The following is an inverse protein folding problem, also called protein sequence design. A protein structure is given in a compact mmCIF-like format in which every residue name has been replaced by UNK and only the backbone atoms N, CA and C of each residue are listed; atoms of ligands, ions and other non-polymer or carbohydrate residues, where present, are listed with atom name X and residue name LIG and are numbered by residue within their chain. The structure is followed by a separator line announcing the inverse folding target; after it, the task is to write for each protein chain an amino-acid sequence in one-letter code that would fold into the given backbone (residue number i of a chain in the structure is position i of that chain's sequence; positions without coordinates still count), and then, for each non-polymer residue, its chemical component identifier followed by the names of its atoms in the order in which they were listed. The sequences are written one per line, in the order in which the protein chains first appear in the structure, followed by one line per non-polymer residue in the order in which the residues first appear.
data_IF_043437852342
#
_entry.id   IF_043437852342
#
_cell.length_a   1.000
_cell.length_b   1.000
_cell.length_c   1.000
_cell.angle_alpha   90.00
_cell.angle_beta   90.00
_cell.angle_gamma   90.00
#
_symmetry.space_group_name_H-M   'P 1'
#
loop_
_entity.id
_entity.type
_entity.pdbx_description
1 polymer ?
#
# COMPACT_ATOMS: atom_id res chain seq x y z
N UNK A 1 -18.50 35.04 -49.41
CA UNK A 1 -17.39 35.59 -48.97
C UNK A 1 -16.59 34.65 -48.22
N UNK A 2 -15.64 34.95 -48.67
CA UNK A 2 -14.41 33.64 -48.40
C UNK A 2 -13.67 34.05 -47.26
N UNK A 3 -13.34 33.66 -46.39
CA UNK A 3 -11.93 34.03 -45.18
C UNK A 3 -11.21 32.92 -44.82
N UNK A 4 -10.39 32.13 -45.44
CA UNK A 4 -8.85 30.62 -45.81
C UNK A 4 -8.29 31.12 -44.42
N UNK A 5 -8.10 30.81 -43.01
CA UNK A 5 -6.94 30.77 -42.49
C UNK A 5 -5.56 30.06 -42.72
N UNK A 6 -4.54 30.92 -43.24
CA UNK A 6 -3.58 30.83 -43.53
C UNK A 6 -2.50 30.41 -42.24
N UNK A 7 -1.92 29.16 -42.71
CA UNK A 7 -1.21 28.07 -41.91
C UNK A 7 0.27 29.05 -42.27
N UNK A 8 1.43 29.59 -41.28
CA UNK A 8 2.49 29.68 -42.18
C UNK A 8 3.41 28.47 -40.88
N UNK A 9 3.79 27.37 -41.65
CA UNK A 9 4.82 26.29 -41.37
C UNK A 9 6.45 27.84 -41.18
N UNK A 10 6.90 27.65 -39.93
CA UNK A 10 8.18 27.77 -39.87
C UNK A 10 9.15 26.63 -39.81
N UNK A 11 9.88 25.95 -40.78
CA UNK A 11 10.52 25.10 -40.58
C UNK A 11 12.26 25.90 -40.20
N UNK A 12 12.47 25.27 -39.31
CA UNK A 12 14.03 25.55 -38.63
C UNK A 12 14.92 24.46 -38.99
N UNK A 13 15.79 24.80 -39.81
CA UNK A 13 16.64 23.57 -39.72
C UNK A 13 18.15 23.64 -39.16
N UNK A 14 18.33 22.40 -38.52
CA UNK A 14 19.47 22.80 -37.59
C UNK A 14 21.05 22.80 -38.45
N UNK A 15 21.58 24.04 -37.80
CA UNK A 15 23.37 23.91 -38.32
C UNK A 15 23.82 23.03 -37.21
N UNK A 16 24.49 21.96 -37.94
CA UNK A 16 25.47 21.74 -37.80
C UNK A 16 27.04 22.34 -37.76
N UNK A 17 27.26 22.46 -36.80
CA UNK A 17 29.25 23.06 -36.59
C UNK A 17 29.83 21.57 -36.33
N UNK A 18 30.42 21.06 -37.35
CA UNK A 18 31.79 20.01 -37.33
C UNK A 18 33.12 20.52 -37.07
N UNK A 19 33.99 20.12 -36.26
CA UNK A 19 35.09 19.95 -36.33
C UNK A 19 36.32 20.54 -35.30
N UNK A 20 36.85 19.26 -34.63
CA UNK A 20 37.81 19.54 -33.74
C UNK A 20 38.25 18.10 -33.26
N UNK A 21 38.57 17.09 -34.37
CA UNK A 21 39.35 16.09 -33.81
C UNK A 21 41.13 16.94 -34.60
N UNK A 22 41.99 16.80 -33.33
CA UNK A 22 43.31 16.43 -33.47
C UNK A 22 44.13 15.47 -32.82
N UNK A 23 44.48 14.66 -33.48
CA UNK A 23 45.27 13.17 -33.02
C UNK A 23 46.80 13.79 -32.90
N UNK A 24 47.44 13.78 -31.88
CA UNK A 24 49.25 13.05 -31.66
C UNK A 24 49.15 12.07 -30.68
N UNK A 25 49.94 10.93 -31.41
CA UNK A 25 50.82 9.86 -30.93
C UNK A 25 51.85 9.75 -30.30
N UNK A 26 52.22 9.08 -29.24
CA UNK A 26 52.77 8.74 -28.62
C UNK A 26 54.76 8.51 -28.94
N UNK A 27 55.40 8.68 -28.26
CA UNK A 27 56.38 7.93 -27.37
C UNK A 27 56.88 9.08 -26.08
N UNK A 28 57.15 8.82 -24.89
CA UNK A 28 57.94 7.60 -24.46
C UNK A 28 57.72 7.95 -22.84
N UNK A 29 57.49 6.55 -22.57
CA UNK A 29 57.49 6.20 -21.16
C UNK A 29 59.29 5.86 -20.43
N UNK A 30 59.91 5.63 -18.98
CA UNK A 30 59.35 4.93 -18.10
C UNK A 30 59.36 5.74 -16.79
N UNK A 31 57.89 6.02 -15.78
CA UNK A 31 57.95 5.04 -15.10
C UNK A 31 58.01 5.78 -13.60
N UNK A 32 56.85 6.29 -12.88
CA UNK A 32 56.87 6.43 -11.34
C UNK A 32 55.38 6.02 -11.07
N UNK A 33 55.04 5.17 -10.20
CA UNK A 33 54.00 4.22 -9.54
C UNK A 33 53.04 5.24 -9.48
N UNK A 34 51.83 5.36 -10.13
CA UNK A 34 50.56 5.92 -9.42
C UNK A 34 49.32 4.34 -9.87
N UNK A 35 49.10 4.44 -8.16
CA UNK A 35 47.26 4.16 -8.25
C UNK A 35 46.56 5.18 -7.59
N UNK A 36 46.22 5.39 -8.77
CA UNK A 36 44.53 6.47 -8.81
C UNK A 36 43.97 5.24 -8.79
N UNK A 37 43.28 4.67 -7.54
CA UNK A 37 41.80 4.71 -7.34
C UNK A 37 40.75 5.65 -7.94
N UNK A 38 40.67 5.64 -8.97
CA UNK A 38 38.97 6.19 -9.52
C UNK A 38 37.85 5.47 -8.66
N UNK A 39 37.38 5.13 -7.58
CA UNK A 39 36.40 4.71 -6.77
C UNK A 39 35.73 5.62 -7.23
N UNK A 40 34.41 5.65 -8.88
CA UNK A 40 33.34 6.34 -8.86
C UNK A 40 32.30 5.27 -8.40
N UNK A 41 32.38 5.69 -6.95
CA UNK A 41 31.59 5.24 -5.94
C UNK A 41 30.20 6.57 -6.88
N UNK A 42 29.05 5.55 -7.30
CA UNK A 42 27.81 6.48 -7.56
C UNK A 42 27.29 6.32 -5.63
N UNK A 43 28.00 7.13 -5.43
CA UNK A 43 27.07 7.54 -3.57
C UNK A 43 25.47 7.38 -3.73
N UNK A 44 25.11 6.32 -4.30
CA UNK A 44 23.88 6.27 -4.42
C UNK A 44 23.07 7.55 -2.20
N UNK A 45 22.41 8.32 -3.25
CA UNK A 45 22.50 9.17 -2.27
C UNK A 45 21.80 9.17 -0.96
N UNK A 46 22.20 9.29 0.44
CA UNK A 46 21.48 8.77 0.97
C UNK A 46 20.98 10.11 1.68
N UNK A 47 19.33 9.63 1.71
CA UNK A 47 18.04 10.44 1.83
C UNK A 47 18.34 10.78 3.39
N UNK A 48 18.75 11.61 3.61
CA UNK A 48 18.71 12.28 5.23
C UNK A 48 17.54 12.85 5.76
N UNK A 49 17.02 12.71 6.90
CA UNK A 49 15.73 13.39 6.85
C UNK A 49 14.48 12.48 7.02
N UNK A 50 13.14 12.97 7.64
CA UNK A 50 11.86 12.45 8.00
C UNK A 50 11.03 13.24 6.76
N UNK A 51 10.54 12.38 6.54
CA UNK A 51 9.17 12.42 5.67
C UNK A 51 7.59 12.16 6.66
N UNK A 52 6.90 12.57 6.37
CA UNK A 52 5.39 12.01 7.34
C UNK A 52 4.62 11.37 6.53
N UNK A 53 4.24 10.27 6.93
CA UNK A 53 3.30 9.01 6.49
C UNK A 53 2.15 9.32 7.12
N UNK A 54 1.25 8.98 6.15
CA UNK A 54 -0.76 9.32 6.44
C UNK A 54 -1.23 7.32 6.16
N UNK A 55 -1.49 6.67 6.82
CA UNK A 55 -2.17 5.52 7.17
C UNK A 55 -3.66 5.61 6.75
N UNK A 56 -4.27 5.42 5.88
CA UNK A 56 -5.51 4.89 5.88
C UNK A 56 -6.53 3.86 5.70
N UNK A 57 -7.27 3.81 5.81
CA UNK A 57 -8.19 2.44 5.71
C UNK A 57 -9.47 3.03 5.22
N UNK A 58 -10.11 2.34 4.53
CA UNK A 58 -11.16 2.43 3.17
C UNK A 58 -11.64 0.51 2.98
N UNK A 59 -12.87 0.72 2.50
CA UNK A 59 -13.43 -0.46 1.79
C UNK A 59 -14.20 -0.08 0.60
N UNK A 60 -13.90 -0.15 -0.57
CA UNK A 60 -14.94 0.27 -1.84
C UNK A 60 -15.12 -0.94 -2.57
N UNK A 61 -16.75 -1.20 -2.62
CA UNK A 61 -17.02 -2.39 -3.76
C UNK A 61 -17.69 -3.46 -2.89
N UNK A 62 -18.88 -3.15 -1.13
CA UNK A 62 -19.14 -4.30 -0.63
C UNK A 62 -20.76 -4.27 -1.45
N UNK A 63 -21.05 -5.41 -1.74
CA UNK A 63 -22.18 -6.28 -1.91
C UNK A 63 -22.52 -6.97 -0.55
N UNK A 64 -23.23 -6.36 0.45
CA UNK A 64 -23.61 -6.69 1.13
C UNK A 64 -25.07 -7.17 1.61
N UNK A 65 -25.65 -7.06 1.05
CA UNK A 65 -27.01 -6.91 0.50
C UNK A 65 -27.93 -7.69 2.08
N UNK A 66 -26.86 -8.84 2.68
CA UNK A 66 -27.43 -9.31 4.22
C UNK A 66 -26.81 -9.06 5.16
N UNK A 67 -25.83 -8.25 5.22
CA UNK A 67 -24.92 -7.74 6.32
C UNK A 67 -24.69 -6.35 6.57
N UNK A 68 -25.18 -5.65 7.27
CA UNK A 68 -25.45 -4.43 7.93
C UNK A 68 -24.18 -3.50 8.29
N UNK A 69 -23.35 -4.75 8.62
CA UNK A 69 -21.80 -3.90 9.41
C UNK A 69 -20.72 -5.16 9.86
N UNK A 70 -19.93 -4.86 9.62
CA UNK A 70 -18.25 -5.69 9.72
C UNK A 70 -17.64 -4.61 10.42
N UNK A 71 -17.45 -4.67 11.53
CA UNK A 71 -16.63 -3.81 12.50
C UNK A 71 -14.89 -4.72 12.41
N UNK A 72 -13.93 -4.48 12.46
CA UNK A 72 -12.46 -4.76 12.60
C UNK A 72 -11.89 -4.07 13.58
N UNK A 73 -10.70 -4.64 14.38
CA UNK A 73 -10.30 -3.98 14.92
C UNK A 73 -9.12 -4.47 14.53
N UNK A 74 -8.21 -3.08 14.49
CA UNK A 74 -6.61 -3.10 14.16
C UNK A 74 -5.96 -2.66 15.60
N UNK A 75 -5.46 -3.83 15.62
CA UNK A 75 -4.58 -3.44 17.25
C UNK A 75 -3.24 -2.92 17.05
N UNK A 76 -2.69 -3.41 15.81
CA UNK A 76 -0.80 -2.77 15.39
C UNK A 76 -1.11 -2.25 14.06
N UNK A 77 -0.05 -2.14 13.49
CA UNK A 77 0.56 -1.21 11.89
C UNK A 77 2.28 -1.56 12.81
N UNK A 78 2.87 -2.18 11.57
CA UNK A 78 3.86 -2.05 11.55
C UNK A 78 5.17 -2.02 10.35
N UNK A 79 5.57 -1.28 9.97
CA UNK A 79 6.79 -1.32 8.36
C UNK A 79 7.71 -1.78 8.56
N UNK A 80 8.27 -2.03 7.58
CA UNK A 80 10.16 -2.75 7.79
C UNK A 80 10.78 -2.30 6.43
N UNK A 81 12.12 -1.74 6.69
CA UNK A 81 13.26 -1.48 6.26
C UNK A 81 14.17 -1.77 6.28
N UNK A 82 15.13 -2.54 5.32
CA UNK A 82 16.00 -3.32 5.40
C UNK A 82 17.36 -3.24 6.29
N UNK A 83 17.37 -2.17 6.81
CA UNK A 83 18.53 -1.53 7.80
C UNK A 83 18.32 -1.48 8.86
N UNK A 84 16.93 -1.05 9.35
CA UNK A 84 16.33 -0.29 10.64
C UNK A 84 15.40 -1.70 11.08
N UNK A 85 14.64 -2.39 10.61
CA UNK A 85 13.74 -3.97 10.89
C UNK A 85 12.31 -3.15 11.63
N UNK A 86 11.76 -3.58 11.93
CA UNK A 86 10.61 -3.49 12.32
C UNK A 86 10.18 -2.01 12.69
N UNK A 87 9.00 -0.93 12.46
CA UNK A 87 9.24 0.12 13.29
C UNK A 87 7.77 0.07 13.18
N UNK A 88 7.33 0.37 14.69
CA UNK A 88 6.13 0.49 14.68
C UNK A 88 5.57 2.15 14.42
N UNK A 89 4.17 2.05 13.30
CA UNK A 89 3.44 2.94 13.18
C UNK A 89 1.97 3.46 14.23
N UNK A 90 1.23 1.75 13.85
CA UNK A 90 0.13 2.34 14.91
C UNK A 90 0.10 1.79 16.47
N UNK A 91 0.00 1.87 17.27
CA UNK A 91 0.06 1.05 18.65
C UNK A 91 -0.99 1.31 19.71
N UNK A 92 -1.97 2.17 19.23
CA UNK A 92 -3.44 2.08 19.63
C UNK A 92 -4.39 1.48 18.88
N UNK A 93 -5.32 0.56 19.63
CA UNK A 93 -6.26 0.05 19.02
C UNK A 93 -7.49 0.63 17.98
N UNK A 94 -7.57 0.50 17.18
CA UNK A 94 -9.20 1.22 16.35
C UNK A 94 -9.25 0.45 15.56
N UNK A 95 -11.18 0.65 15.98
CA UNK A 95 -12.06 -0.16 14.89
C UNK A 95 -12.66 0.42 14.47
N UNK A 96 -12.99 0.10 13.05
CA UNK A 96 -13.75 0.60 12.31
C UNK A 96 -14.37 -0.46 11.59
N UNK A 97 -16.12 -0.05 11.31
CA UNK A 97 -16.64 -0.70 10.39
C UNK A 97 -16.68 -0.68 8.42
N UNK A 98 -16.26 -1.45 7.93
CA UNK A 98 -15.73 -1.92 6.80
C UNK A 98 -17.29 -1.13 5.62
N UNK A 99 -18.36 -1.60 5.73
CA UNK A 99 -19.72 -1.18 5.35
C UNK A 99 -20.22 0.45 5.82
N UNK A 100 -19.48 0.94 6.73
CA UNK A 100 -20.18 2.55 6.78
C UNK A 100 -18.62 3.36 6.03
N UNK A 101 -17.40 2.61 5.91
CA UNK A 101 -16.33 3.28 4.76
C UNK A 101 -16.70 3.13 3.49
N UNK A 102 -17.32 2.17 2.93
CA UNK A 102 -17.92 1.90 1.61
C UNK A 102 -19.10 2.67 1.46
N UNK A 103 -20.28 2.41 1.93
CA UNK A 103 -21.53 3.38 2.14
C UNK A 103 -21.09 4.97 2.10
N UNK A 104 -20.24 5.45 2.10
CA UNK A 104 -20.05 7.05 2.47
C UNK A 104 -18.68 7.55 1.72
N UNK A 105 -18.09 6.43 1.33
CA UNK A 105 -16.71 6.39 0.11
C UNK A 105 -15.89 7.40 0.46
N UNK A 106 -15.47 7.15 1.78
CA UNK A 106 -14.42 7.83 2.99
C UNK A 106 -12.91 7.07 2.98
N UNK A 107 -12.15 7.50 3.20
CA UNK A 107 -10.96 6.95 3.80
C UNK A 107 -10.93 7.87 5.26
N UNK A 108 -10.83 6.49 5.95
CA UNK A 108 -10.73 7.05 7.95
C UNK A 108 -9.02 6.93 7.99
N UNK A 109 -8.69 7.95 8.86
CA UNK A 109 -7.43 8.18 9.09
C UNK A 109 -7.11 6.93 10.48
N UNK A 110 -6.18 6.12 10.08
CA UNK A 110 -5.38 5.01 11.26
C UNK A 110 -4.20 5.63 11.63
N UNK A 111 -3.63 6.42 10.96
CA UNK A 111 -1.64 6.49 11.76
C UNK A 111 -1.34 7.93 10.69
N UNK A 112 -0.95 9.01 11.92
CA UNK A 112 -0.43 10.08 11.26
C UNK A 112 1.73 10.48 12.00
N UNK A 113 2.39 9.51 11.36
CA UNK A 113 3.29 9.49 11.81
C UNK A 113 4.70 10.48 10.87
N UNK A 114 5.55 10.60 11.86
CA UNK A 114 7.17 11.01 11.00
C UNK A 114 8.26 9.66 10.44
N UNK A 115 8.38 9.20 9.29
CA UNK A 115 9.69 8.37 9.68
C UNK A 115 10.49 8.74 8.95
N UNK A 116 12.04 8.12 9.08
CA UNK A 116 13.25 8.33 8.51
C UNK A 116 12.48 8.14 6.74
N UNK A 117 13.49 9.08 6.29
CA UNK A 117 13.43 8.94 4.76
C UNK A 117 14.30 7.29 4.39
N UNK A 118 13.39 6.57 3.35
CA UNK A 118 14.24 5.62 3.09
C UNK A 118 13.17 4.96 2.28
N UNK A 119 13.24 3.64 1.82
CA UNK A 119 12.30 2.62 1.19
C UNK A 119 11.57 1.79 2.30
N UNK A 120 10.76 1.48 2.33
CA UNK A 120 9.94 0.29 3.91
C UNK A 120 8.64 -1.07 2.39
N UNK A 121 10.02 -1.96 2.65
CA UNK A 121 9.56 -2.99 1.43
C UNK A 121 8.42 -4.17 2.31
N UNK A 122 7.67 -4.30 3.44
CA UNK A 122 7.01 -4.57 4.04
C UNK A 122 5.73 -3.76 5.16
N UNK A 123 4.76 -4.33 4.69
CA UNK A 123 4.10 -3.60 6.32
C UNK A 123 3.16 -5.48 6.94
N UNK A 124 2.95 -5.17 7.85
CA UNK A 124 2.20 -5.97 8.88
C UNK A 124 1.46 -5.15 9.38
N UNK A 125 -0.19 -5.21 9.72
CA UNK A 125 -1.38 -5.61 10.33
C UNK A 125 -1.55 -6.29 11.37
N UNK A 126 -1.93 -6.38 12.68
CA UNK A 126 -2.64 -7.11 13.38
C UNK A 126 -3.92 -6.92 13.83
N UNK A 127 -4.95 -7.80 13.87
CA UNK A 127 -5.94 -7.86 13.74
C UNK A 127 -6.73 -8.98 15.01
N UNK A 128 -7.36 -8.76 15.26
CA UNK A 128 -8.23 -9.28 16.34
C UNK A 128 -9.85 -9.44 16.89
N UNK A 129 -9.96 -8.66 16.78
CA UNK A 129 -12.19 -8.79 16.72
C UNK A 129 -12.38 -8.59 15.45
N UNK A 130 -13.08 -9.84 15.22
CA UNK A 130 -13.97 -9.18 13.71
C UNK A 130 -15.29 -9.33 14.01
N UNK A 131 -16.39 -8.40 14.36
CA UNK A 131 -17.88 -8.71 14.90
C UNK A 131 -19.10 -8.18 13.14
N UNK A 132 -19.58 -8.83 13.06
CA UNK A 132 -20.26 -8.72 11.75
C UNK A 132 -21.93 -8.42 12.45
N UNK A 133 -22.56 -7.99 11.68
CA UNK A 133 -24.29 -7.71 12.21
C UNK A 133 -24.67 -8.47 11.29
N UNK A 134 -25.86 -9.00 11.03
CA UNK A 134 -27.33 -9.58 10.43
C UNK A 134 -28.17 -9.39 10.58
N UNK A 135 -29.03 -10.18 9.97
CA UNK A 135 -30.58 -10.57 10.01
C UNK A 135 -30.45 -11.05 11.71
N UNK A 136 -29.94 -11.71 12.01
CA UNK A 136 -29.96 -12.60 13.11
C UNK A 136 -29.08 -11.96 13.91
N UNK A 137 -28.29 -10.48 14.27
CA UNK A 137 -28.14 -9.96 15.03
C UNK A 137 -26.47 -10.09 15.01
N UNK A 138 -25.52 -9.73 16.16
CA UNK A 138 -24.47 -9.58 16.33
C UNK A 138 -23.63 -10.82 16.75
N UNK A 139 -22.66 -11.14 15.63
CA UNK A 139 -21.79 -12.30 15.62
C UNK A 139 -20.27 -12.26 16.00
N UNK A 140 -19.63 -13.03 16.05
CA UNK A 140 -18.33 -13.09 15.87
C UNK A 140 -17.88 -14.12 14.45
N UNK A 141 -17.01 -13.02 13.85
CA UNK A 141 -16.49 -14.12 12.24
C UNK A 141 -14.76 -14.57 12.98
N UNK A 142 -14.32 -15.35 12.46
CA UNK A 142 -13.37 -16.29 12.98
C UNK A 142 -12.04 -15.74 11.88
N UNK A 143 -11.06 -15.54 12.40
CA UNK A 143 -9.82 -15.25 11.90
C UNK A 143 -8.98 -16.70 11.55
N UNK A 144 -8.55 -16.59 10.22
CA UNK A 144 -7.49 -17.93 9.95
C UNK A 144 -5.80 -17.46 10.74
N UNK A 145 -5.24 -16.14 10.98
CA UNK A 145 -4.65 -15.31 11.57
C UNK A 145 -5.34 -14.15 11.75
N UNK A 146 -4.51 -13.82 13.01
CA UNK A 146 -4.39 -11.88 13.27
C UNK A 146 -3.69 -11.54 12.48
N UNK A 147 -2.53 -11.94 11.88
CA UNK A 147 -1.32 -11.14 11.04
C UNK A 147 -1.94 -11.49 10.23
N UNK A 148 -1.42 -10.05 9.22
CA UNK A 148 -1.69 -9.81 7.59
C UNK A 148 -0.26 -8.89 7.19
N UNK A 149 0.30 -10.20 7.03
CA UNK A 149 1.90 -9.66 6.31
C UNK A 149 1.71 -8.90 4.56
N UNK A 150 1.98 -7.65 4.12
CA UNK A 150 2.11 -7.40 2.80
C UNK A 150 3.03 -6.77 2.18
N UNK A 151 3.53 -7.38 1.60
CA UNK A 151 5.00 -7.03 0.45
C UNK A 151 4.61 -6.15 -0.29
N UNK A 152 5.22 -4.88 -0.13
CA UNK A 152 5.30 -3.63 -1.10
C UNK A 152 5.71 -2.79 -1.05
N UNK A 153 6.41 -1.91 -1.84
CA UNK A 153 7.06 -0.70 -1.63
C UNK A 153 6.14 0.57 -0.88
N UNK A 154 6.62 0.88 0.36
CA UNK A 154 6.41 2.62 0.33
C UNK A 154 7.92 3.25 0.45
N UNK A 155 8.06 4.15 -0.18
CA UNK A 155 8.84 5.13 -0.42
C UNK A 155 8.38 6.73 0.68
N UNK A 156 9.81 6.96 1.70
CA UNK A 156 9.67 7.78 2.47
C UNK A 156 10.81 8.91 2.08
N UNK A 157 10.54 9.99 1.31
CA UNK A 157 11.23 11.35 1.14
C UNK A 157 10.84 12.37 2.42
N UNK A 158 12.09 13.05 2.49
CA UNK A 158 12.66 14.10 3.66
C UNK A 158 11.41 15.28 2.92
N UNK A 159 11.11 15.72 3.75
CA UNK A 159 10.27 16.89 3.91
C UNK A 159 9.02 16.92 3.09
N UNK A 160 8.42 15.34 2.51
CA UNK A 160 7.60 15.51 1.80
C UNK A 160 6.62 14.06 2.55
N UNK A 161 5.36 13.96 1.96
CA UNK A 161 4.23 13.72 2.48
C UNK A 161 3.98 11.85 1.96
N UNK A 162 4.16 10.67 2.41
CA UNK A 162 3.51 9.52 1.70
C UNK A 162 2.41 8.99 2.45
N UNK A 163 1.71 8.34 1.63
CA UNK A 163 0.64 7.47 2.12
C UNK A 163 0.48 6.61 1.51
N UNK A 164 -0.33 5.34 2.48
CA UNK A 164 -0.45 4.40 2.83
C UNK A 164 -2.27 3.77 2.89
N UNK A 165 -2.81 3.36 1.60
CA UNK A 165 -4.21 3.24 2.03
C UNK A 165 -4.35 1.86 2.06
N UNK A 166 -4.79 1.25 2.97
CA UNK A 166 -5.66 0.19 2.93
C UNK A 166 -7.29 -0.21 3.43
N UNK A 167 -7.31 -0.78 1.42
CA UNK A 167 -8.42 -0.94 1.10
C UNK A 167 -9.16 -2.06 0.92
N UNK A 168 -9.75 -2.75 2.23
CA UNK A 168 -10.34 -3.74 2.37
C UNK A 168 -11.02 -4.05 1.40
N UNK A 169 -11.51 -5.27 0.53
CA UNK A 169 -12.37 -6.17 0.07
C UNK A 169 -13.58 -6.89 0.90
N UNK A 170 -14.41 -6.37 1.94
CA UNK A 170 -15.22 -7.06 2.69
C UNK A 170 -15.83 -7.99 2.05
N UNK A 171 -16.22 -8.02 0.59
CA UNK A 171 -17.13 -8.92 -0.23
C UNK A 171 -16.15 -9.93 -0.50
N UNK A 172 -14.60 -9.75 -0.63
CA UNK A 172 -14.14 -11.46 -0.96
C UNK A 172 -13.57 -11.64 0.31
N UNK A 173 -13.62 -10.35 2.19
CA UNK A 173 -12.95 -11.36 2.81
C UNK A 173 -13.69 -12.11 3.65
N UNK A 174 -15.60 -12.12 3.38
CA UNK A 174 -16.24 -12.49 4.52
C UNK A 174 -16.94 -13.29 3.98
N UNK A 175 -16.75 -14.74 4.37
CA UNK A 175 -17.35 -16.47 4.09
C UNK A 175 -18.31 -16.58 5.29
N UNK A 176 -19.32 -17.52 4.81
CA UNK A 176 -20.15 -18.15 5.82
C UNK A 176 -19.77 -19.25 5.56
N UNK A 177 -19.47 -20.36 6.58
CA UNK A 177 -18.98 -21.82 7.42
C UNK A 177 -20.61 -22.29 7.25
N UNK A 178 -20.49 -23.81 6.56
CA UNK A 178 -21.69 -24.75 6.47
C UNK A 178 -22.14 -24.97 7.76
N UNK A 179 -22.03 -24.57 8.76
CA UNK A 179 -22.37 -23.85 10.36
C UNK A 179 -23.06 -22.59 10.59
N UNK A 180 -22.98 -21.71 9.88
CA UNK A 180 -23.60 -20.53 9.40
C UNK A 180 -22.73 -19.36 10.15
N UNK A 181 -21.08 -20.32 11.01
CA UNK A 181 -20.64 -18.80 11.23
C UNK A 181 -19.93 -17.95 9.99
N UNK A 182 -19.27 -16.98 10.75
CA UNK A 182 -18.46 -16.38 9.86
C UNK A 182 -17.01 -16.71 10.05
N UNK A 183 -16.68 -16.62 8.72
CA UNK A 183 -14.84 -16.40 8.52
C UNK A 183 -14.52 -15.14 7.88
N UNK A 184 -13.82 -14.41 8.23
CA UNK A 184 -13.10 -13.04 7.86
C UNK A 184 -11.67 -13.32 7.36
N UNK A 185 -11.00 -14.01 5.93
CA UNK A 185 -9.98 -14.32 5.72
C UNK A 185 -9.34 -12.66 4.68
N UNK A 186 -9.15 -11.43 5.28
CA UNK A 186 -8.62 -10.76 4.89
C UNK A 186 -8.38 -10.54 3.41
N UNK A 187 -8.89 -9.71 2.60
CA UNK A 187 -7.96 -8.90 1.70
C UNK A 187 -7.93 -7.92 1.18
N UNK A 188 -6.68 -7.59 0.61
CA UNK A 188 -6.50 -5.72 0.95
C UNK A 188 -5.97 -5.47 -0.19
N UNK A 189 -6.25 -4.56 -0.75
CA UNK A 189 -5.99 -3.93 -1.95
C UNK A 189 -4.85 -2.74 -1.09
N UNK A 190 -3.50 -2.56 -1.13
CA UNK A 190 -2.79 -1.66 -0.83
C UNK A 190 -2.59 -0.81 -2.10
N UNK A 191 -2.53 0.34 -1.74
CA UNK A 191 -1.85 1.31 -2.55
C UNK A 191 -1.02 2.08 -1.66
N UNK A 192 0.31 2.51 -1.85
CA UNK A 192 1.07 4.10 -1.65
C UNK A 192 1.63 4.64 -2.35
N UNK A 193 1.96 5.82 -1.88
CA UNK A 193 2.40 6.92 -3.12
C UNK A 193 3.13 7.83 -2.22
N UNK A 194 4.01 8.22 -2.79
CA UNK A 194 4.93 9.25 -2.20
C UNK A 194 4.95 10.90 -2.70
N UNK A 195 4.86 11.72 -2.24
CA UNK A 195 4.98 13.17 -2.89
C UNK A 195 4.04 13.66 -2.70
N UNK A 196 3.06 12.97 -2.14
CA UNK A 196 1.28 13.04 -2.31
C UNK A 196 1.13 14.86 -1.21
N UNK A 197 0.01 15.00 -1.57
CA UNK A 197 -0.84 16.28 -1.14
C UNK A 197 -1.92 15.91 -0.28
N UNK A 198 -2.11 15.83 0.72
CA UNK A 198 -3.37 14.92 1.91
C UNK A 198 -4.00 15.93 2.81
N UNK A 199 -5.31 16.26 2.62
CA UNK A 199 -5.88 16.77 3.75
C UNK A 199 -6.71 15.92 4.22
N UNK A 200 -6.45 16.24 5.74
CA UNK A 200 -6.97 15.57 6.84
C UNK A 200 -8.19 16.41 7.53
N UNK A 201 -9.37 16.25 7.98
CA UNK A 201 -10.95 16.60 8.03
C UNK A 201 -11.28 15.85 9.05
N UNK A 202 -11.74 16.77 10.17
CA UNK A 202 -12.12 16.20 11.00
C UNK A 202 -13.81 15.95 10.88
N UNK A 203 -13.92 14.92 11.35
CA UNK A 203 -15.68 13.98 11.72
C UNK A 203 -15.88 13.64 12.43
N UNK A 204 -17.23 13.73 12.78
CA UNK A 204 -17.99 12.80 13.92
C UNK A 204 -16.81 11.60 14.14
N UNK A 205 -16.31 11.77 15.51
CA UNK A 205 -15.66 10.78 16.18
C UNK A 205 -14.70 10.17 15.27
N UNK A 206 -14.15 10.82 14.23
CA UNK A 206 -13.17 10.13 13.50
C UNK A 206 -12.15 11.40 12.47
N UNK A 207 -11.36 11.11 12.20
CA UNK A 207 -10.34 11.46 11.21
C UNK A 207 -10.67 11.22 9.31
N UNK A 208 -10.97 12.02 8.60
CA UNK A 208 -10.93 11.77 7.39
C UNK A 208 -9.57 12.11 6.27
N UNK A 209 -9.20 11.23 5.53
CA UNK A 209 -8.19 11.56 4.81
C UNK A 209 -8.50 11.82 3.11
N UNK A 210 -8.01 12.99 2.96
CA UNK A 210 -8.53 12.63 1.53
C UNK A 210 -6.96 13.62 0.73
N UNK A 211 -6.66 12.12 -0.10
CA UNK A 211 -5.57 12.35 -1.19
C UNK A 211 -5.52 12.71 -2.68
N UNK A 212 -4.96 14.44 -2.92
CA UNK A 212 -5.03 14.68 -3.93
C UNK A 212 -4.28 14.72 -4.85
N UNK A 213 -3.05 13.95 -4.48
CA UNK A 213 -1.66 13.97 -5.19
C UNK A 213 -0.81 13.26 -5.21
N UNK A 214 -0.05 12.96 -5.72
CA UNK A 214 1.40 11.88 -5.68
C UNK A 214 1.10 10.81 -6.45
N UNK A 215 2.94 10.32 -6.47
CA UNK A 215 3.10 9.08 -7.47
C UNK A 215 2.67 7.65 -6.45
N UNK A 216 2.34 6.99 -7.12
CA UNK A 216 1.97 5.72 -6.73
C UNK A 216 3.16 4.90 -6.59
N UNK A 217 3.56 4.13 -5.94
CA UNK A 217 4.91 3.43 -5.59
C UNK A 217 4.50 2.02 -5.48
N UNK A 218 2.98 1.97 -5.02
CA UNK A 218 2.61 0.00 -5.15
C UNK A 218 1.23 0.24 -5.45
N UNK A 219 1.33 -0.96 -5.80
CA UNK A 219 -0.67 -1.02 -6.06
C UNK A 219 -0.45 -2.55 -6.37
N UNK A 220 -1.08 -3.22 -5.00
CA UNK A 220 -1.43 -4.64 -5.46
C UNK A 220 -2.68 -5.08 -4.63
N UNK A 221 -3.00 -6.79 -4.38
CA UNK A 221 -3.87 -6.88 -3.72
C UNK A 221 -3.52 -8.31 -3.03
N UNK A 222 -3.44 -8.54 -2.11
CA UNK A 222 -3.09 -9.16 -1.23
C UNK A 222 -4.53 -9.64 -0.78
N UNK A 223 -4.31 -10.98 -0.03
CA UNK A 223 -5.24 -12.14 0.67
C UNK A 223 -4.71 -13.12 1.07
N UNK A 224 -5.87 -13.39 2.12
CA UNK A 224 -5.44 -14.56 2.95
C UNK A 224 -5.97 -15.67 2.83
N UNK A 225 -5.30 -16.88 2.91
CA UNK A 225 -5.75 -18.24 2.92
C UNK A 225 -6.70 -18.74 4.34
N UNK A 226 -7.20 -20.39 3.84
CA UNK A 226 -7.55 -20.55 5.31
C UNK A 226 -6.46 -21.13 6.33
N UNK A 227 -5.28 -20.79 5.83
CA UNK A 227 -4.00 -21.59 7.06
C UNK A 227 -3.33 -19.95 7.63
N UNK A 228 -3.97 -19.23 7.25
CA UNK A 228 -3.82 -17.80 7.37
C UNK A 228 -2.33 -17.15 6.88
N UNK A 229 -1.89 -17.56 6.15
CA UNK A 229 -0.92 -17.40 4.78
C UNK A 229 -1.63 -16.19 3.76
N UNK A 230 -0.46 -15.25 3.79
CA UNK A 230 -0.86 -13.89 2.65
C UNK A 230 -0.08 -14.07 1.63
N UNK A 231 -0.43 -14.03 0.37
CA UNK A 231 0.19 -13.78 -1.16
C UNK A 231 -0.67 -12.72 -1.57
N UNK A 232 -0.06 -12.17 -2.76
CA UNK A 232 -0.35 -11.30 -3.94
C UNK A 232 -1.69 -12.15 -4.57
N UNK A 233 -2.44 -11.54 -4.67
CA UNK A 233 -3.99 -12.34 -5.78
C UNK A 233 -4.54 -13.76 -4.80
N UNK A 234 -4.14 -13.92 -3.55
CA UNK A 234 -4.77 -14.97 -3.04
C UNK A 234 -6.06 -14.66 -2.36
N UNK A 235 -7.20 -15.61 -2.39
CA UNK A 235 -8.17 -15.43 -1.75
C UNK A 235 -8.60 -16.76 -1.83
N UNK A 236 -9.93 -16.88 -0.87
CA UNK A 236 -10.78 -18.35 -0.80
C UNK A 236 -11.80 -18.01 -1.99
N UNK A 237 -12.28 -18.82 -2.53
CA UNK A 237 -13.07 -18.79 -3.77
C UNK A 237 -14.40 -18.54 -2.96
N UNK A 238 -15.19 -18.24 -3.53
CA UNK A 238 -16.54 -17.98 -3.16
C UNK A 238 -17.75 -19.02 -3.43
N UNK A 239 -17.68 -19.94 -4.12
CA UNK A 239 -17.91 -21.24 -4.43
C UNK A 239 -17.54 -22.53 -3.56
N UNK A 240 -16.68 -22.12 -2.72
CA UNK A 240 -16.40 -23.41 -1.72
C UNK A 240 -16.82 -23.29 -0.50
N UNK A 241 -17.55 -24.14 -0.25
CA UNK A 241 -18.08 -24.71 1.21
C UNK A 241 -16.87 -24.93 2.43
N UNK A 242 -16.94 -23.70 3.15
CA UNK A 242 -15.85 -23.47 4.02
C UNK A 242 -16.42 -24.84 5.72
N UNK A 243 -15.48 -25.28 6.45
CA UNK A 243 -15.93 -25.58 7.57
C UNK A 243 -15.14 -25.35 8.64
N UNK A 244 -15.43 -24.79 10.14
CA UNK A 244 -14.63 -24.61 11.31
C UNK A 244 -14.84 -26.26 11.78
N UNK A 245 -13.76 -26.54 12.56
CA UNK A 245 -13.35 -27.85 12.93
C UNK A 245 -13.11 -27.16 14.49
N UNK A 246 -13.62 -28.66 15.06
CA UNK A 246 -14.07 -28.66 16.57
C UNK A 246 -12.16 -27.33 17.49
N UNK A 247 -10.93 -27.99 16.34
CA UNK A 247 -9.72 -26.62 17.16
C UNK A 247 -9.82 -25.77 16.44
N UNK A 248 -10.76 -25.12 16.12
CA UNK A 248 -10.71 -23.85 14.96
C UNK A 248 -10.13 -23.80 14.11
N UNK A 249 -9.54 -25.46 13.16
CA UNK A 249 -9.18 -25.07 12.05
C UNK A 249 -10.22 -25.09 10.97
N UNK A 250 -10.47 -23.98 10.02
CA UNK A 250 -10.90 -24.02 8.85
C UNK A 250 -10.14 -25.09 7.87
N UNK A 251 -11.62 -25.67 6.68
CA UNK A 251 -11.16 -26.71 5.90
C UNK A 251 -11.99 -26.27 4.84
N UNK A 252 -11.86 -26.74 3.54
CA UNK A 252 -12.49 -26.79 2.24
C UNK A 252 -13.01 -27.90 2.20
N UNK A 253 -14.25 -27.99 2.11
CA UNK A 253 -15.02 -29.43 1.57
C UNK A 253 -14.70 -29.22 -0.04
N UNK A 254 -14.51 -30.30 -0.41
CA UNK A 254 -14.36 -30.91 -1.92
C UNK A 254 -15.71 -30.84 -2.63
#
# INVERSE_FOLDING_TARGET
MRNIKLYLIMLFIPLLLISGCYNQTIDQQPNDNNQNNDNNNDQELVTTGEGRVIFGVTDLGVDTSSITSIRITIDKIEVHNSDKGWIKVMNTSQTVDLVTLDKEDIIQLLSDIKLEAGTYQQIRLVLSNILVTDSGGLKNAMLPSSEVKIIGNLNVNPDSISTVTLDFNAADSIHIAGNGKYIFAPVIKLETRKDADVNIVDDVNRKLVQINNGKVDTSLEVGMDIDGNTRVGLKIPKDKKLTIKANNKISIGI
#
